data_IF_546661883034
#
_entry.id   IF_546661883034
#
_cell.length_a   1.000
_cell.length_b   1.000
_cell.length_c   1.000
_cell.angle_alpha   90.00
_cell.angle_beta   90.00
_cell.angle_gamma   90.00
#
_symmetry.space_group_name_H-M   'P 1'
#
loop_
_entity.id
_entity.type
_entity.pdbx_description
1 polymer ?
#
# COMPACT_ATOMS: atom_id res chain seq x y z
N UNK A 1 -8.60 -18.42 -0.44
CA UNK A 1 -8.33 -17.42 0.61
C UNK A 1 -9.14 -17.14 1.67
N UNK A 2 -8.17 -16.40 2.69
CA UNK A 2 -8.63 -16.69 4.10
C UNK A 2 -9.73 -14.70 3.23
N UNK A 3 -11.00 -14.20 3.92
CA UNK A 3 -11.53 -12.96 3.47
C UNK A 3 -11.15 -12.29 5.25
N UNK A 4 -10.46 -10.94 4.72
CA UNK A 4 -10.41 -10.14 5.80
C UNK A 4 -11.54 -9.22 5.77
N UNK A 5 -11.93 -8.62 5.47
CA UNK A 5 -13.34 -8.28 5.55
C UNK A 5 -14.25 -8.45 5.12
N UNK A 6 -14.52 -9.59 5.80
CA UNK A 6 -16.05 -9.95 6.33
C UNK A 6 -17.43 -9.62 6.23
N UNK A 7 -18.06 -9.47 5.61
CA UNK A 7 -19.36 -9.13 5.53
C UNK A 7 -20.08 -7.91 4.74
N UNK A 8 -18.43 -7.68 4.47
CA UNK A 8 -18.37 -6.10 3.61
C UNK A 8 -18.27 -6.38 2.56
N UNK A 9 -19.56 -6.42 1.77
CA UNK A 9 -19.80 -6.23 0.11
C UNK A 9 -18.75 -5.14 -0.71
N UNK A 10 -19.22 -5.31 -2.17
CA UNK A 10 -18.26 -4.14 -3.04
C UNK A 10 -19.11 -2.60 -2.40
N UNK A 11 -18.12 -1.83 -2.25
CA UNK A 11 -19.24 -0.47 -1.95
C UNK A 11 -19.06 0.37 -3.15
N UNK A 12 -20.17 0.43 -3.23
CA UNK A 12 -21.48 1.36 -4.53
C UNK A 12 -21.90 2.48 -4.30
N UNK A 13 -21.60 3.60 -5.57
CA UNK A 13 -22.45 4.99 -5.34
C UNK A 13 -23.74 4.39 -4.96
N UNK A 14 -24.50 5.22 -4.16
CA UNK A 14 -25.70 5.18 -3.81
C UNK A 14 -26.63 6.53 -3.87
N UNK A 15 -26.16 7.25 -4.24
CA UNK A 15 -26.41 8.56 -4.05
C UNK A 15 -26.43 9.27 -2.64
N UNK A 16 -26.35 10.82 -2.78
CA UNK A 16 -26.79 11.71 -1.36
C UNK A 16 -27.97 11.06 -0.22
N UNK A 17 -28.79 10.37 -0.83
CA UNK A 17 -29.88 9.85 0.21
C UNK A 17 -29.49 8.51 0.80
N UNK A 18 -28.65 7.97 0.79
CA UNK A 18 -28.32 6.53 0.65
C UNK A 18 -27.84 6.24 2.58
N UNK A 19 -28.75 5.76 3.54
CA UNK A 19 -28.65 5.28 4.36
C UNK A 19 -27.45 4.27 4.95
N UNK A 20 -27.21 3.98 3.92
CA UNK A 20 -25.96 2.95 4.14
C UNK A 20 -24.47 3.31 4.36
N UNK A 21 -24.00 3.21 5.36
CA UNK A 21 -22.35 3.71 5.91
C UNK A 21 -21.20 3.13 4.79
N UNK A 22 -21.54 2.06 4.32
CA UNK A 22 -20.52 1.51 3.01
C UNK A 22 -21.08 2.19 1.65
N UNK A 23 -21.69 3.21 1.59
CA UNK A 23 -21.93 3.35 -0.20
C UNK A 23 -21.01 4.51 0.04
N UNK A 24 -20.87 4.96 -1.38
CA UNK A 24 -20.22 6.26 -1.88
C UNK A 24 -21.32 7.04 -1.71
N UNK A 25 -21.94 7.97 -1.56
CA UNK A 25 -22.32 9.07 -1.59
C UNK A 25 -22.86 10.24 -2.78
N UNK A 26 -21.09 10.82 -2.83
CA UNK A 26 -21.19 11.85 -3.65
C UNK A 26 -20.24 11.53 -4.59
N UNK A 27 -19.37 10.64 -5.04
CA UNK A 27 -18.39 9.80 -5.84
C UNK A 27 -19.08 8.95 -6.69
N UNK A 28 -19.74 9.51 -7.94
CA UNK A 28 -20.23 8.58 -8.88
C UNK A 28 -19.12 8.41 -9.50
N UNK A 29 -18.68 6.82 -10.02
CA UNK A 29 -17.76 6.71 -10.36
C UNK A 29 -17.65 6.51 -12.60
N UNK A 30 -19.11 6.68 -12.63
CA UNK A 30 -20.02 6.41 -13.82
C UNK A 30 -20.43 7.93 -14.36
N UNK A 31 -20.11 8.96 -13.78
CA UNK A 31 -21.09 10.05 -14.25
C UNK A 31 -19.94 10.71 -15.01
N UNK A 32 -20.50 10.95 -16.20
CA UNK A 32 -20.09 11.46 -17.60
C UNK A 32 -19.69 13.42 -17.19
N UNK A 33 -18.24 13.32 -17.29
CA UNK A 33 -17.80 15.12 -17.15
C UNK A 33 -16.89 14.95 -18.21
N UNK A 34 -17.17 15.89 -19.25
CA UNK A 34 -16.77 16.16 -20.29
C UNK A 34 -16.19 15.34 -21.25
N UNK A 35 -17.17 14.21 -21.56
CA UNK A 35 -17.14 13.28 -22.48
C UNK A 35 -16.60 11.70 -21.57
N UNK A 36 -16.01 11.94 -20.31
CA UNK A 36 -15.22 10.64 -19.82
C UNK A 36 -16.01 10.39 -18.61
N UNK A 37 -16.23 9.00 -17.89
CA UNK A 37 -16.53 9.31 -16.57
C UNK A 37 -15.74 9.35 -15.60
N UNK A 38 -16.35 9.81 -14.12
CA UNK A 38 -15.64 10.33 -13.42
C UNK A 38 -14.75 9.86 -12.75
N UNK A 39 -14.70 8.33 -12.94
CA UNK A 39 -13.28 7.19 -12.51
C UNK A 39 -12.01 7.56 -13.50
N UNK A 40 -12.35 8.36 -14.40
CA UNK A 40 -11.03 8.85 -15.42
C UNK A 40 -10.31 10.07 -15.17
N UNK A 41 -11.32 10.35 -14.52
CA UNK A 41 -10.37 11.78 -13.75
C UNK A 41 -9.95 11.72 -12.77
N UNK A 42 -10.63 10.93 -11.73
CA UNK A 42 -10.30 11.14 -10.19
C UNK A 42 -9.51 9.62 -10.41
N UNK A 43 -8.41 9.00 -10.33
CA UNK A 43 -7.87 8.06 -10.29
C UNK A 43 -7.60 7.84 -8.69
N UNK A 44 -7.79 7.17 -7.63
CA UNK A 44 -7.07 6.70 -6.30
C UNK A 44 -6.25 5.64 -6.03
N UNK A 45 -5.07 5.71 -4.96
CA UNK A 45 -4.21 4.68 -4.92
C UNK A 45 -4.49 4.86 -3.95
N UNK A 46 -4.52 3.31 -3.55
CA UNK A 46 -4.40 2.46 -2.00
C UNK A 46 -2.71 3.33 -1.24
N UNK A 47 -2.56 3.63 -0.17
CA UNK A 47 -1.05 4.24 0.34
C UNK A 47 -1.24 3.25 1.72
N UNK A 48 -0.07 2.04 1.44
CA UNK A 48 0.03 1.23 2.39
C UNK A 48 0.56 1.63 3.79
N UNK A 49 1.27 2.37 3.69
CA UNK A 49 2.06 3.19 5.02
C UNK A 49 0.45 3.57 6.20
N UNK A 50 -0.21 4.02 5.28
CA UNK A 50 -1.26 4.10 6.15
C UNK A 50 -2.39 3.54 6.06
N UNK A 51 -2.84 2.53 5.17
CA UNK A 51 -3.92 1.82 5.57
C UNK A 51 -3.52 0.32 5.42
N UNK A 52 -2.45 -0.25 5.66
CA UNK A 52 -2.41 -1.73 5.45
C UNK A 52 -1.19 -1.77 6.60
N UNK A 53 -0.71 -0.86 6.85
CA UNK A 53 0.58 -0.65 7.86
C UNK A 53 -0.01 0.04 9.71
N UNK A 54 -0.58 1.41 9.27
CA UNK A 54 -0.86 2.26 10.37
C UNK A 54 -1.64 1.76 11.08
N UNK A 55 -1.06 1.54 12.26
CA UNK A 55 -2.13 1.14 13.84
C UNK A 55 -2.97 2.05 14.29
N UNK A 56 -2.64 3.55 14.11
CA UNK A 56 -2.93 4.44 14.48
C UNK A 56 -2.22 5.05 15.79
N UNK A 57 -0.87 4.40 15.75
CA UNK A 57 0.08 5.13 16.71
C UNK A 57 0.03 7.09 16.03
N UNK A 58 0.59 7.11 17.19
CA UNK A 58 0.88 9.13 17.05
C UNK A 58 1.55 9.83 17.68
N UNK A 59 1.37 10.99 17.78
CA UNK A 59 2.52 11.77 18.73
C UNK A 59 1.75 11.91 20.56
N UNK A 60 0.58 11.34 20.35
CA UNK A 60 -0.30 11.42 21.77
C UNK A 60 -0.43 9.83 22.02
N UNK A 61 -0.24 8.80 21.58
CA UNK A 61 -0.63 7.41 21.88
C UNK A 61 -0.46 6.21 21.24
N UNK A 62 -0.24 5.46 21.99
CA UNK A 62 -0.33 3.88 21.23
C UNK A 62 -0.88 3.63 20.36
N UNK A 63 -0.69 2.44 18.95
CA UNK A 63 -1.60 2.07 18.64
C UNK A 63 -2.55 1.23 18.82
N UNK A 64 -4.01 1.09 17.91
CA UNK A 64 -5.36 0.61 18.50
C UNK A 64 -5.52 -0.24 17.77
N UNK A 65 -4.76 -0.56 16.69
CA UNK A 65 -5.61 -1.12 15.46
C UNK A 65 -4.83 -2.32 15.37
N UNK A 66 -5.10 -3.86 15.34
CA UNK A 66 -4.27 -4.76 15.06
C UNK A 66 -4.02 -5.36 13.49
N UNK A 67 -2.59 -4.93 13.24
CA UNK A 67 -2.02 -4.91 11.80
C UNK A 67 -1.08 -6.19 11.98
N UNK A 68 -1.57 -7.27 12.88
CA UNK A 68 -0.77 -8.94 12.18
C UNK A 68 -1.60 -9.10 11.16
N UNK A 69 -2.78 -8.93 11.30
CA UNK A 69 -3.56 -10.19 9.64
C UNK A 69 -3.83 -11.36 10.03
N UNK A 70 -3.87 -11.71 11.12
CA UNK A 70 -4.32 -12.67 11.84
C UNK A 70 -2.78 -13.85 11.47
N UNK A 71 -1.41 -13.03 11.25
CA UNK A 71 -0.52 -14.10 11.30
C UNK A 71 0.71 -13.64 12.36
N UNK A 72 1.13 -14.60 13.21
CA UNK A 72 2.59 -14.38 14.25
C UNK A 72 3.91 -14.22 13.54
N UNK A 73 4.07 -14.79 12.23
CA UNK A 73 4.87 -14.71 11.31
C UNK A 73 5.30 -14.08 10.75
N UNK A 74 6.07 -13.53 10.55
CA UNK A 74 6.63 -11.94 9.75
C UNK A 74 6.64 -12.24 8.59
N UNK A 75 7.03 -13.20 7.47
CA UNK A 75 6.92 -13.78 6.20
C UNK A 75 5.40 -13.88 6.07
N UNK A 76 4.59 -14.82 6.75
CA UNK A 76 3.15 -15.24 6.66
C UNK A 76 2.17 -13.75 6.85
N UNK A 77 2.46 -12.82 7.74
CA UNK A 77 1.83 -11.56 7.98
C UNK A 77 2.17 -10.49 6.79
N UNK A 78 3.28 -10.71 6.10
CA UNK A 78 3.68 -9.61 5.14
C UNK A 78 3.10 -10.13 3.81
N UNK A 79 2.58 -11.69 3.57
CA UNK A 79 1.57 -12.35 2.58
C UNK A 79 -0.11 -11.95 2.84
N UNK A 80 0.02 -12.32 4.06
CA UNK A 80 -1.45 -11.85 4.44
C UNK A 80 -1.90 -10.11 4.23
N UNK A 81 -0.98 -9.57 4.82
CA UNK A 81 -1.06 -8.11 4.09
C UNK A 81 -1.59 -7.53 2.93
N UNK A 82 -1.00 -8.49 1.78
CA UNK A 82 -0.80 -8.26 0.22
C UNK A 82 -2.57 -8.61 0.27
N UNK A 83 -2.52 -9.95 0.44
CA UNK A 83 -3.92 -10.84 -0.17
C UNK A 83 -5.09 -9.72 0.68
N UNK A 84 -5.22 -8.98 1.61
CA UNK A 84 -5.99 -8.06 2.55
C UNK A 84 -5.86 -6.34 1.86
N UNK A 85 -4.82 -6.29 0.88
CA UNK A 85 -4.63 -5.00 0.29
C UNK A 85 -5.13 -5.26 -1.07
N UNK A 86 -5.17 -6.03 -1.64
CA UNK A 86 -6.24 -6.26 -2.76
C UNK A 86 -7.55 -7.03 -2.80
N UNK A 87 -7.85 -7.05 -1.19
CA UNK A 87 -9.40 -7.55 -0.83
C UNK A 87 -10.37 -6.11 -1.40
N UNK A 88 -9.27 -5.01 -0.57
CA UNK A 88 -9.82 -3.55 0.03
C UNK A 88 -9.69 -3.27 -1.18
N UNK A 89 -8.66 -3.12 -2.24
CA UNK A 89 -8.91 -2.42 -3.24
C UNK A 89 -10.02 -3.25 -4.31
N UNK A 90 -10.68 -4.06 -4.40
CA UNK A 90 -11.41 -4.80 -4.64
C UNK A 90 -12.57 -4.05 -4.32
N UNK A 91 -12.98 -4.46 -3.36
CA UNK A 91 -13.98 -3.92 -2.62
C UNK A 91 -14.50 -2.29 -2.48
N UNK A 92 -13.52 -1.42 -2.95
CA UNK A 92 -13.18 0.18 -3.03
C UNK A 92 -13.22 0.24 -4.36
N UNK A 93 -13.27 -0.59 -5.33
CA UNK A 93 -12.93 -0.31 -6.67
C UNK A 93 -11.97 0.28 -7.43
N UNK A 94 -10.60 0.03 -6.58
CA UNK A 94 -9.11 0.97 -6.42
C UNK A 94 -8.64 0.10 -7.15
N UNK A 95 -7.20 1.00 -8.29
CA UNK A 95 -7.35 0.34 -8.90
C UNK A 95 -5.28 0.11 -9.07
N UNK A 96 -5.33 1.50 -8.42
CA UNK A 96 -3.89 1.78 -8.14
C UNK A 96 -3.37 1.42 -6.75
N UNK A 97 -1.59 1.11 -6.23
CA UNK A 97 -1.26 1.12 -4.71
C UNK A 97 0.00 1.68 -5.00
N UNK A 98 0.26 2.13 -3.95
CA UNK A 98 1.97 2.52 -3.82
C UNK A 98 2.76 2.01 -2.13
N UNK A 99 3.74 1.78 -2.17
CA UNK A 99 4.45 1.35 -0.82
C UNK A 99 5.55 1.84 -0.39
N UNK A 100 6.33 1.68 -0.21
CA UNK A 100 7.59 1.74 0.69
C UNK A 100 8.09 -0.05 0.96
N UNK A 101 9.48 0.22 1.10
CA UNK A 101 10.19 -1.62 1.13
C UNK A 101 9.72 -1.81 2.76
N UNK A 102 10.01 -0.99 3.65
CA UNK A 102 9.45 -1.65 5.13
C UNK A 102 7.83 -1.85 5.49
N UNK A 103 6.78 -1.18 4.75
CA UNK A 103 5.37 -1.46 4.45
C UNK A 103 5.40 -3.22 3.91
N UNK A 104 6.12 -3.38 2.81
CA UNK A 104 5.92 -4.95 2.78
C UNK A 104 6.45 -5.81 3.74
N UNK A 105 7.80 -6.00 3.84
CA UNK A 105 8.85 -6.54 5.11
C UNK A 105 9.42 -5.88 5.69
N UNK A 106 9.48 -6.60 7.23
CA UNK A 106 10.32 -5.41 8.14
C UNK A 106 12.33 -5.69 7.71
N UNK A 107 12.79 -5.57 8.41
CA UNK A 107 14.07 -5.65 8.76
C UNK A 107 14.35 -6.63 9.04
N UNK A 108 15.58 -7.68 8.63
CA UNK A 108 15.59 -8.94 9.41
C UNK A 108 17.37 -9.29 10.37
N UNK A 109 17.42 -9.94 10.27
CA UNK A 109 18.99 -9.69 11.30
C UNK A 109 20.25 -9.53 10.15
N UNK A 110 20.05 -9.40 9.20
CA UNK A 110 20.84 -8.92 8.22
C UNK A 110 20.37 -8.64 6.53
N UNK A 111 21.02 -7.72 6.36
CA UNK A 111 20.57 -7.27 4.97
C UNK A 111 20.28 -8.00 3.68
N UNK A 112 21.12 -9.25 3.54
CA UNK A 112 20.90 -10.11 2.69
C UNK A 112 19.60 -11.39 3.28
N UNK A 113 19.07 -11.19 4.25
CA UNK A 113 17.91 -11.73 4.71
C UNK A 113 16.97 -10.81 4.38
N UNK A 114 16.92 -9.62 4.66
CA UNK A 114 15.93 -8.60 4.60
C UNK A 114 15.91 -8.45 3.23
N UNK A 115 16.69 -8.40 1.95
CA UNK A 115 16.48 -8.39 0.73
C UNK A 115 15.52 -9.53 0.30
N UNK A 116 16.51 -10.93 1.20
CA UNK A 116 15.38 -11.98 0.10
C UNK A 116 13.91 -12.31 0.99
N UNK A 117 13.56 -11.87 1.67
CA UNK A 117 12.49 -11.72 2.38
C UNK A 117 11.20 -10.48 1.80
N UNK A 118 12.28 -9.50 1.28
CA UNK A 118 11.58 -8.38 0.29
C UNK A 118 11.24 -8.89 -0.99
N UNK A 119 12.37 -9.75 -1.74
CA UNK A 119 12.11 -10.29 -2.67
C UNK A 119 10.63 -11.79 -3.01
N UNK A 120 10.72 -11.78 -1.97
CA UNK A 120 9.80 -13.13 -1.66
C UNK A 120 8.61 -12.51 -1.47
N UNK A 121 8.24 -11.36 -1.34
CA UNK A 121 6.79 -10.73 -1.21
C UNK A 121 6.79 -9.82 -2.10
N UNK A 122 7.45 -9.06 -3.03
CA UNK A 122 7.59 -8.69 -4.42
C UNK A 122 6.81 -10.04 -5.36
N UNK A 123 7.36 -10.97 -5.29
CA UNK A 123 7.23 -11.41 -6.15
C UNK A 123 6.13 -12.42 -6.09
N UNK A 124 5.39 -12.02 -4.91
CA UNK A 124 4.12 -12.44 -4.79
C UNK A 124 3.03 -11.59 -4.77
N UNK A 125 3.21 -10.60 -4.76
CA UNK A 125 2.37 -9.10 -5.41
C UNK A 125 2.43 -9.46 -6.81
N UNK A 126 3.60 -9.53 -7.76
CA UNK A 126 3.57 -9.22 -8.74
C UNK A 126 2.91 -10.48 -9.71
N UNK A 127 2.84 -11.53 -8.56
CA UNK A 127 1.58 -13.12 -9.21
C UNK A 127 0.20 -12.26 -8.96
N UNK A 128 0.26 -11.72 -7.93
CA UNK A 128 -1.58 -10.97 -7.82
C UNK A 128 -2.00 -10.00 -8.97
N UNK A 129 -0.78 -8.99 -9.07
CA UNK A 129 -0.87 -8.22 -9.76
C UNK A 129 -1.33 -8.95 -11.76
N UNK A 130 -0.16 -10.46 -12.08
CA UNK A 130 -0.52 -10.97 -12.86
C UNK A 130 -1.98 -11.85 -13.41
N UNK A 131 -2.67 -12.55 -12.52
CA UNK A 131 -4.17 -12.68 -11.99
C UNK A 131 -4.94 -11.30 -12.44
N UNK A 132 -4.72 -10.37 -11.90
CA UNK A 132 -5.46 -9.21 -11.92
C UNK A 132 -4.94 -8.08 -12.49
N UNK A 133 -4.97 -7.72 -14.19
CA UNK A 133 -4.02 -6.97 -14.25
C UNK A 133 -4.78 -5.56 -14.24
N UNK A 134 -5.89 -5.24 -13.66
CA UNK A 134 -6.58 -4.07 -13.18
C UNK A 134 -5.86 -3.21 -12.09
N UNK A 135 -5.04 -4.12 -11.28
CA UNK A 135 -4.44 -3.64 -10.21
C UNK A 135 -3.11 -3.17 -11.05
N UNK A 136 -1.97 -1.67 -10.72
CA UNK A 136 -1.43 -1.34 -11.08
C UNK A 136 -0.53 -0.98 -10.19
N UNK A 137 0.85 -1.17 -10.04
CA UNK A 137 1.68 -0.49 -8.96
C UNK A 137 1.98 1.08 -9.18
N UNK A 138 1.78 2.16 -8.60
CA UNK A 138 2.23 3.26 -8.83
C UNK A 138 3.39 3.79 -8.40
N UNK A 139 3.99 3.40 -7.34
CA UNK A 139 5.39 3.41 -7.13
C UNK A 139 5.76 2.97 -6.04
N UNK A 140 7.08 2.16 -6.08
CA UNK A 140 7.56 1.19 -4.45
C UNK A 140 8.88 2.25 -4.67
N UNK A 141 9.26 2.44 -3.86
CA UNK A 141 10.70 3.33 -3.05
C UNK A 141 11.02 2.58 -1.68
N UNK A 142 11.88 3.20 -1.71
CA UNK A 142 12.74 2.72 0.30
C UNK A 142 12.26 3.26 0.98
N UNK A 143 12.17 2.94 2.23
CA UNK A 143 11.72 3.86 3.33
C UNK A 143 12.99 4.60 4.26
N UNK A 144 13.36 5.97 3.98
CA UNK A 144 14.64 6.47 4.27
C UNK A 144 14.72 7.27 5.39
N UNK A 145 13.80 7.41 6.18
CA UNK A 145 13.36 8.32 7.35
C UNK A 145 13.10 7.68 8.91
N UNK A 146 12.86 6.21 9.29
CA UNK A 146 12.25 5.92 10.24
C UNK A 146 13.32 4.69 11.02
N UNK A 147 14.92 4.63 10.34
CA UNK A 147 15.67 3.53 10.77
C UNK A 147 16.89 4.34 10.80
N UNK A 148 17.56 4.27 12.37
CA UNK A 148 18.59 4.94 13.11
C UNK A 148 19.80 5.87 11.97
N UNK A 149 20.14 4.77 10.69
CA UNK A 149 21.14 5.45 9.92
C UNK A 149 20.41 5.82 9.01
N UNK A 150 19.48 6.95 9.00
CA UNK A 150 19.14 7.63 8.30
C UNK A 150 18.74 9.25 9.34
N UNK A 151 19.24 8.68 10.41
CA UNK A 151 18.94 10.25 11.35
C UNK A 151 19.13 11.71 11.13
N UNK A 152 20.44 11.48 10.37
CA UNK A 152 21.08 12.83 9.81
C UNK A 152 20.32 12.85 7.83
N UNK A 153 19.35 11.98 7.53
CA UNK A 153 18.78 12.29 6.26
C UNK A 153 19.38 10.88 5.52
N UNK A 154 18.69 10.83 4.54
CA UNK A 154 18.52 9.55 3.36
C UNK A 154 20.28 9.69 2.40
N UNK A 155 20.69 11.08 2.24
CA UNK A 155 21.72 12.05 1.39
C UNK A 155 22.88 11.55 2.00
N UNK A 156 22.73 11.70 2.94
CA UNK A 156 24.17 11.25 4.17
C UNK A 156 24.43 9.93 4.46
N UNK A 157 23.71 9.13 4.04
CA UNK A 157 23.88 7.52 4.09
C UNK A 157 24.93 6.79 3.89
N UNK A 158 25.94 6.34 4.33
CA UNK A 158 26.93 5.47 3.55
C UNK A 158 26.78 4.45 3.00
N UNK A 159 25.43 3.93 3.07
CA UNK A 159 25.05 2.33 2.68
C UNK A 159 24.48 3.03 1.21
N UNK A 160 23.94 3.98 1.16
CA UNK A 160 22.83 4.20 0.20
C UNK A 160 23.18 5.72 -0.49
N UNK A 161 24.07 6.07 -1.19
CA UNK A 161 24.30 7.25 -2.07
C UNK A 161 22.94 6.92 -2.95
N UNK A 162 21.67 7.45 -2.78
CA UNK A 162 20.56 7.57 -3.86
C UNK A 162 21.57 8.44 -4.82
N UNK A 163 21.91 8.35 -6.22
CA UNK A 163 22.56 9.55 -7.29
C UNK A 163 21.38 10.57 -7.34
N UNK A 164 21.52 12.15 -7.19
CA UNK A 164 20.88 12.57 -7.49
C UNK A 164 20.87 12.40 -9.35
N UNK A 165 19.33 12.74 -9.91
CA UNK A 165 19.77 12.80 -11.41
C UNK A 165 20.28 13.78 -12.07
N UNK A 166 20.44 14.92 -11.05
CA UNK A 166 21.75 15.55 -11.52
C UNK A 166 23.14 15.10 -11.65
N UNK A 167 24.01 13.81 -10.46
CA UNK A 167 24.67 13.34 -10.21
C UNK A 167 25.07 12.90 -11.63
N UNK A 168 24.13 12.45 -12.59
CA UNK A 168 24.73 11.69 -13.92
C UNK A 168 25.02 12.60 -14.88
N UNK A 169 25.08 14.25 -14.74
CA UNK A 169 24.70 14.97 -16.06
C UNK A 169 26.29 16.14 -15.99
N UNK A 170 27.44 15.33 -14.91
CA UNK A 170 29.35 16.23 -15.19
C UNK A 170 30.07 15.46 -15.32
N UNK A 171 29.83 14.03 -16.45
CA UNK A 171 30.10 13.20 -17.03
C UNK A 171 30.41 13.86 -18.24
#
# INVERSE_FOLDING_TARGET
>A
MSEFFKDIGKIAYEGKNSTNPLSFKYYNPDEMIAGKPMKEHLKFALSWWHTMGGDGTDMFGCGTADKSWGESDPSARAKAKVDAAFEIMDKLSIEYFCFHDRDLSPEYGSLAETNAKLDEVTDYIAEKMKADPTKKLLWGTAKCFDHPRYMHGAGTCLLYTSPSPRDGATS
#
